data_IF_227101956369
#
_entry.id   IF_227101956369
#
_cell.length_a   1.000
_cell.length_b   1.000
_cell.length_c   1.000
_cell.angle_alpha   90.00
_cell.angle_beta   90.00
_cell.angle_gamma   90.00
#
_symmetry.space_group_name_H-M   'P 1'
#
loop_
_entity.id
_entity.type
_entity.pdbx_description
1 polymer ?
#
# COMPACT_ATOMS: atom_id res chain seq x y z
N UNK A 1 18.34 6.52 -29.34
CA UNK A 1 17.84 5.94 -28.57
C UNK A 1 18.05 4.32 -28.41
N UNK A 2 18.11 3.39 -28.24
CA UNK A 2 17.96 1.80 -28.58
C UNK A 2 16.74 2.28 -27.82
N UNK A 3 16.60 2.50 -26.81
CA UNK A 3 15.62 2.45 -25.46
C UNK A 3 14.49 3.10 -26.16
N UNK A 4 14.75 3.91 -26.77
CA UNK A 4 13.01 4.78 -27.01
C UNK A 4 12.85 4.27 -28.41
N UNK A 5 13.46 3.80 -29.06
CA UNK A 5 13.19 2.70 -30.63
C UNK A 5 12.15 1.02 -29.64
N UNK A 6 12.60 0.63 -28.64
CA UNK A 6 12.22 -0.57 -27.63
C UNK A 6 10.69 0.15 -27.41
N UNK A 7 10.26 1.06 -26.61
CA UNK A 7 9.41 1.60 -26.01
C UNK A 7 8.55 1.56 -26.50
N UNK A 8 9.24 2.61 -28.26
CA UNK A 8 7.99 2.57 -29.22
C UNK A 8 7.31 1.59 -29.93
N UNK A 9 8.46 0.57 -30.04
CA UNK A 9 8.02 -1.17 -30.64
C UNK A 9 7.27 -1.38 -29.68
N UNK A 10 7.47 -1.68 -28.35
CA UNK A 10 6.28 -2.43 -27.10
C UNK A 10 4.89 -2.22 -27.28
N UNK A 11 5.04 -0.14 -27.33
CA UNK A 11 3.36 0.55 -27.24
C UNK A 11 3.15 0.46 -28.37
N UNK A 12 3.52 -0.11 -29.50
CA UNK A 12 2.77 -0.09 -30.77
C UNK A 12 2.29 -1.40 -30.76
N UNK A 13 2.72 -2.31 -30.38
CA UNK A 13 2.62 -3.79 -30.48
C UNK A 13 1.69 -4.13 -28.94
N UNK A 14 0.86 -2.90 -28.33
CA UNK A 14 0.17 -3.16 -27.15
C UNK A 14 0.65 -3.75 -25.81
N UNK A 15 1.52 -4.75 -26.07
CA UNK A 15 2.05 -5.65 -24.49
C UNK A 15 2.82 -5.03 -23.73
N UNK A 16 3.07 -3.48 -23.97
CA UNK A 16 3.66 -2.49 -22.73
C UNK A 16 2.87 -2.16 -21.77
N UNK A 17 1.42 -1.56 -22.77
CA UNK A 17 0.35 -1.37 -21.83
C UNK A 17 -0.53 -2.11 -21.07
N UNK A 18 -0.48 -3.89 -21.75
CA UNK A 18 -0.80 -4.67 -20.68
C UNK A 18 0.07 -5.04 -19.04
N UNK A 19 1.12 -5.21 -19.72
CA UNK A 19 1.95 -5.50 -18.55
C UNK A 19 2.11 -3.75 -17.25
N UNK A 20 1.75 -2.64 -17.78
CA UNK A 20 1.85 -1.80 -17.35
C UNK A 20 0.37 -1.91 -16.46
N UNK A 21 -0.69 -2.20 -16.88
CA UNK A 21 -1.90 -2.02 -16.46
C UNK A 21 -2.23 -3.09 -15.50
N UNK A 22 -1.57 -4.27 -15.66
CA UNK A 22 -1.62 -5.84 -14.45
C UNK A 22 -0.67 -5.32 -13.32
N UNK A 23 0.57 -4.60 -13.57
CA UNK A 23 1.20 -4.14 -12.57
C UNK A 23 0.78 -2.68 -11.70
N UNK A 24 -0.08 -2.23 -12.27
CA UNK A 24 -0.75 -0.70 -11.69
C UNK A 24 -2.42 -1.39 -11.35
N UNK A 25 -2.73 -2.32 -11.56
CA UNK A 25 -3.87 -3.15 -11.22
C UNK A 25 -3.85 -3.30 -9.93
N UNK A 26 -2.92 -4.26 -9.75
CA UNK A 26 -2.62 -5.01 -8.65
C UNK A 26 -1.82 -4.01 -7.50
N UNK A 27 -1.56 -3.12 -7.49
CA UNK A 27 -0.61 -2.41 -6.90
C UNK A 27 -1.87 -0.98 -6.18
N UNK A 28 -3.02 -1.01 -7.22
CA UNK A 28 -4.20 -0.18 -6.38
C UNK A 28 -4.72 -0.92 -5.78
N UNK A 29 -5.29 -2.16 -6.07
CA UNK A 29 -6.05 -3.20 -5.58
C UNK A 29 -5.80 -3.43 -4.38
N UNK A 30 -4.46 -3.56 -3.78
CA UNK A 30 -3.04 -3.93 -3.01
C UNK A 30 -3.58 -2.42 -1.69
N UNK A 31 -3.08 -1.49 -2.70
CA UNK A 31 -3.29 -0.75 -1.75
C UNK A 31 -4.74 -0.19 -1.37
N UNK A 32 -5.63 -0.74 -1.80
CA UNK A 32 -6.86 -0.06 -1.08
C UNK A 32 -7.35 -1.05 -0.17
N UNK A 33 -6.72 -2.53 -0.18
CA UNK A 33 -7.16 -3.67 0.69
C UNK A 33 -6.00 -3.28 2.03
N UNK A 34 -4.91 -2.76 1.75
CA UNK A 34 -4.34 -2.44 2.89
C UNK A 34 -4.85 -1.23 3.70
N UNK A 35 -5.30 0.36 3.16
CA UNK A 35 -5.81 0.93 4.05
C UNK A 35 -7.36 0.64 4.50
N UNK A 36 -8.41 -0.30 3.80
CA UNK A 36 -9.83 -0.51 4.15
C UNK A 36 -9.03 -1.44 5.78
N UNK A 37 -8.16 -2.52 5.31
CA UNK A 37 -7.97 -3.24 6.41
C UNK A 37 -7.38 -3.05 7.80
N UNK A 38 -6.45 -2.05 7.15
CA UNK A 38 -5.05 -1.17 8.53
C UNK A 38 -6.33 -0.35 8.83
N UNK A 39 -7.39 0.27 8.43
CA UNK A 39 -8.10 1.40 9.06
C UNK A 39 -9.34 0.96 9.85
N UNK A 40 -9.63 -0.38 9.43
CA UNK A 40 -10.85 -1.48 9.94
C UNK A 40 -10.15 -1.84 11.21
N UNK A 41 -8.88 -2.18 11.65
CA UNK A 41 -8.11 -2.54 12.46
C UNK A 41 -7.72 -2.03 13.58
N UNK A 42 -7.69 -0.83 12.85
CA UNK A 42 -7.16 0.43 13.88
C UNK A 42 -8.05 0.93 14.38
N UNK A 43 -9.47 0.83 13.82
CA UNK A 43 -11.01 1.28 14.35
C UNK A 43 -10.92 0.36 16.00
N UNK A 44 -10.92 -1.14 15.03
CA UNK A 44 -10.94 -2.11 16.61
C UNK A 44 -10.16 -1.94 17.82
N UNK A 45 -8.82 -1.83 17.66
CA UNK A 45 -7.98 -1.72 18.56
C UNK A 45 -8.55 -0.16 19.22
N UNK A 46 -9.18 1.17 18.67
CA UNK A 46 -9.27 2.16 19.50
C UNK A 46 -10.42 1.42 20.20
N UNK A 47 -11.13 1.15 19.93
CA UNK A 47 -12.71 0.65 20.85
C UNK A 47 -12.48 -0.39 21.68
N UNK A 48 -11.59 -0.98 21.51
CA UNK A 48 -10.86 -2.12 22.76
C UNK A 48 -9.60 -2.30 22.77
N UNK A 49 -9.34 -1.40 23.84
CA UNK A 49 -7.65 -1.28 23.76
C UNK A 49 -6.94 -2.58 24.43
N UNK A 50 -7.56 -3.10 25.28
CA UNK A 50 -6.88 -4.59 25.75
C UNK A 50 -6.46 -5.33 24.49
N UNK A 51 -7.15 -5.08 23.79
CA UNK A 51 -7.00 -6.07 22.25
C UNK A 51 -5.56 -5.59 21.35
N UNK A 52 -5.39 -4.37 21.77
CA UNK A 52 -4.26 -3.60 21.05
C UNK A 52 -3.04 -4.45 21.77
N UNK A 53 -3.16 -3.86 22.99
CA UNK A 53 -2.18 -4.18 24.38
C UNK A 53 -1.78 -5.85 24.11
N UNK A 54 -2.49 -6.52 23.73
CA UNK A 54 -2.07 -7.72 23.69
C UNK A 54 -1.14 -8.63 21.96
N UNK A 55 -1.90 -7.28 20.90
CA UNK A 55 -1.23 -7.49 19.93
C UNK A 55 -0.11 -6.51 19.33
N UNK A 56 -0.06 -5.61 20.13
CA UNK A 56 0.68 -4.35 19.82
C UNK A 56 2.30 -5.46 19.82
N UNK A 57 3.16 -5.85 20.37
CA UNK A 57 4.39 -7.00 20.32
C UNK A 57 4.51 -7.93 18.92
N UNK A 58 3.41 -8.49 18.46
CA UNK A 58 3.44 -9.02 17.19
C UNK A 58 3.20 -8.37 16.23
N UNK A 59 2.34 -7.38 16.44
CA UNK A 59 2.09 -5.82 15.27
C UNK A 59 3.45 -5.51 14.50
N UNK A 60 4.61 -5.24 15.41
CA UNK A 60 5.60 -4.75 15.68
C UNK A 60 6.66 -5.74 15.15
N UNK A 61 7.22 -7.19 15.63
CA UNK A 61 7.55 -7.80 15.36
C UNK A 61 7.46 -8.43 14.05
N UNK A 62 5.90 -8.72 13.24
CA UNK A 62 5.34 -8.74 11.98
C UNK A 62 6.02 -7.58 11.35
N UNK A 63 6.03 -6.43 11.69
CA UNK A 63 6.76 -4.93 10.79
C UNK A 63 8.36 -5.12 10.46
N UNK A 64 8.42 -5.55 11.38
CA UNK A 64 10.13 -6.03 11.21
C UNK A 64 11.04 -6.77 10.93
N UNK A 65 9.86 -7.89 10.14
CA UNK A 65 10.57 -9.22 9.80
C UNK A 65 10.98 -8.89 7.97
N UNK A 66 11.67 -9.15 7.70
CA UNK A 66 11.77 -8.77 6.04
C UNK A 66 10.65 -9.36 5.38
N UNK A 67 9.92 -8.09 4.99
CA UNK A 67 8.61 -8.70 4.23
C UNK A 67 8.84 -9.65 3.00
N UNK A 68 9.80 -9.23 2.36
CA UNK A 68 10.36 -9.74 1.04
C UNK A 68 10.41 -11.51 1.18
N UNK A 69 10.59 -11.93 2.47
CA UNK A 69 11.38 -13.75 2.63
C UNK A 69 9.52 -14.18 2.99
N UNK A 70 8.61 -13.15 3.03
CA UNK A 70 7.03 -13.73 2.94
C UNK A 70 6.60 -14.29 1.83
N UNK A 71 6.96 -13.36 0.73
CA UNK A 71 6.43 -13.82 -0.66
C UNK A 71 6.75 -15.28 -1.38
N UNK A 72 7.99 -15.73 -0.95
CA UNK A 72 7.95 -16.84 -1.21
C UNK A 72 7.10 -18.30 -0.55
N UNK A 73 6.56 -18.10 0.42
CA UNK A 73 5.58 -18.30 0.98
C UNK A 73 4.45 -18.92 1.04
N UNK A 74 3.71 -17.49 0.17
CA UNK A 74 2.41 -16.99 -0.14
C UNK A 74 2.68 -17.79 -1.51
N UNK A 75 3.64 -17.83 -2.08
CA UNK A 75 3.44 -18.89 -3.58
C UNK A 75 3.35 -19.84 -3.19
N UNK A 76 3.82 -20.72 -2.18
CA UNK A 76 3.92 -22.53 -1.82
C UNK A 76 2.33 -22.59 -1.27
N UNK A 77 2.04 -21.85 -0.62
CA UNK A 77 0.17 -21.50 -0.22
C UNK A 77 -1.10 -21.08 -0.87
N UNK A 78 -0.44 -20.73 -2.42
CA UNK A 78 -1.48 -20.21 -2.34
C UNK A 78 -1.28 -19.69 -4.54
N UNK A 79 -0.20 -20.86 -4.43
CA UNK A 79 0.13 -21.02 -6.02
C UNK A 79 0.61 -19.51 -6.83
N UNK A 80 0.26 -19.40 -7.79
CA UNK A 80 1.43 -18.66 -8.62
C UNK A 80 -0.01 -18.07 -9.45
N UNK A 81 -0.48 -16.84 -8.41
CA UNK A 81 -1.88 -16.28 -8.95
C UNK A 81 -2.11 -14.72 -8.34
N UNK A 82 -2.48 -13.96 -9.63
CA UNK A 82 -2.68 -12.68 -9.09
C UNK A 82 -2.81 -12.24 -7.65
N UNK A 83 -4.07 -13.46 -7.06
CA UNK A 83 -4.39 -12.84 -5.46
C UNK A 83 -2.72 -13.20 -4.37
N UNK A 84 -2.12 -13.86 -5.26
CA UNK A 84 -0.72 -14.19 -4.12
C UNK A 84 -0.02 -12.85 -4.25
N UNK A 85 -0.14 -12.09 -5.59
CA UNK A 85 0.95 -11.06 -5.55
C UNK A 85 0.45 -9.79 -5.06
N UNK A 86 -1.12 -9.93 -5.03
CA UNK A 86 -1.66 -9.07 -3.87
C UNK A 86 -1.32 -8.75 -2.42
N UNK A 87 -1.75 -9.95 -2.12
CA UNK A 87 -1.46 -10.57 -0.56
C UNK A 87 0.03 -10.47 -0.41
N UNK A 88 1.00 -10.44 -1.18
CA UNK A 88 2.59 -10.03 -0.58
C UNK A 88 2.56 -8.73 -0.76
N UNK A 89 1.70 -8.03 -1.48
CA UNK A 89 1.53 -6.10 -1.56
C UNK A 89 1.06 -5.81 -0.62
N UNK A 90 0.10 -6.17 0.13
CA UNK A 90 -0.96 -6.01 1.33
C UNK A 90 0.54 -6.35 2.44
N UNK A 91 1.02 -7.54 2.31
CA UNK A 91 2.26 -7.97 3.31
C UNK A 91 2.92 -6.96 4.05
N UNK A 92 3.39 -6.06 3.34
CA UNK A 92 4.60 -4.99 2.92
C UNK A 92 4.06 -3.67 4.05
N UNK A 93 2.84 -3.22 3.44
CA UNK A 93 2.21 -2.09 4.24
C UNK A 93 1.72 -2.58 5.29
N UNK A 94 0.79 -3.26 5.11
CA UNK A 94 -0.17 -3.50 6.19
C UNK A 94 0.12 -3.35 7.70
N UNK A 95 1.09 -4.28 8.16
CA UNK A 95 1.31 -3.90 9.66
C UNK A 95 1.83 -2.23 10.16
N UNK A 96 2.90 -1.80 9.10
CA UNK A 96 2.94 -0.41 9.54
C UNK A 96 1.81 0.65 9.39
N UNK A 97 1.09 0.53 8.59
CA UNK A 97 -0.27 0.79 8.51
C UNK A 97 -1.04 1.07 9.73
N UNK A 98 -1.25 0.04 10.32
CA UNK A 98 -2.29 -0.40 11.67
C UNK A 98 -1.17 0.24 12.72
N UNK A 99 -0.08 0.78 12.75
CA UNK A 99 0.30 1.10 14.05
C UNK A 99 0.98 2.00 14.21
N UNK A 100 0.31 2.66 12.90
CA UNK A 100 0.77 4.18 12.62
C UNK A 100 -0.50 4.62 13.20
N UNK A 101 -1.61 4.05 12.40
CA UNK A 101 -3.24 5.34 12.11
C UNK A 101 -3.05 4.54 13.86
N UNK A 102 -3.35 3.27 14.33
CA UNK A 102 -3.79 3.78 15.98
C UNK A 102 -2.89 5.16 16.88
N UNK A 103 -2.09 5.07 16.38
CA UNK A 103 -0.97 5.80 17.03
C UNK A 103 -1.77 7.04 16.86
N UNK A 104 -1.87 7.33 15.87
CA UNK A 104 -2.76 8.66 14.71
C UNK A 104 -4.06 9.03 15.77
N UNK A 105 -4.84 7.97 15.70
CA UNK A 105 -5.62 7.73 17.12
C UNK A 105 -5.93 7.93 17.82
N UNK A 106 -5.03 7.32 18.98
CA UNK A 106 -4.44 7.49 20.46
C UNK A 106 -4.01 9.04 21.05
N UNK A 107 -3.67 9.82 19.26
CA UNK A 107 -3.29 11.41 19.97
C UNK A 107 -3.64 12.18 19.68
N UNK A 108 -5.27 11.94 19.44
CA UNK A 108 -6.37 12.76 19.38
C UNK A 108 -6.82 13.11 20.80
N UNK A 109 -6.99 14.59 20.54
CA UNK A 109 -7.11 15.59 21.99
C UNK A 109 -8.32 14.99 22.94
N UNK A 110 -7.47 14.15 24.12
CA UNK A 110 -8.62 13.57 24.77
C UNK A 110 -9.57 14.72 25.35
N UNK A 111 -9.48 15.78 25.33
CA UNK A 111 -10.60 17.00 25.74
C UNK A 111 -11.91 16.93 24.95
N UNK A 112 -11.72 16.93 24.05
CA UNK A 112 -12.87 16.62 22.85
C UNK A 112 -13.44 15.42 23.10
N UNK A 113 -12.75 14.48 23.24
CA UNK A 113 -13.44 13.05 23.45
C UNK A 113 -14.10 12.70 24.96
N UNK A 114 -13.36 13.78 26.24
CA UNK A 114 -14.42 14.06 27.32
C UNK A 114 -15.90 14.49 26.93
N UNK A 115 -15.58 15.43 26.28
CA UNK A 115 -16.80 16.77 25.90
C UNK A 115 -17.82 15.55 25.31
N UNK A 116 -17.67 15.01 24.06
CA UNK A 116 -18.72 13.30 23.99
C UNK A 116 -19.39 13.12 25.34
N UNK A 117 -18.29 12.43 25.90
CA UNK A 117 -19.09 11.73 26.82
C UNK A 117 -19.71 12.81 27.53
N UNK A 118 -19.59 13.47 28.07
CA UNK A 118 -20.13 14.55 29.24
C UNK A 118 -21.32 15.17 28.41
N UNK A 119 -21.96 14.93 27.23
CA UNK A 119 -22.67 15.18 26.43
C UNK A 119 -23.67 14.06 26.10
N UNK A 120 -23.07 13.14 27.07
CA UNK A 120 -24.13 11.11 26.73
C UNK A 120 -23.76 10.78 25.40
N UNK A 121 -22.38 11.00 24.83
CA UNK A 121 -22.20 10.49 23.45
C UNK A 121 -21.45 8.92 24.08
N UNK A 122 -21.47 7.99 23.18
CA UNK A 122 -20.57 6.85 23.70
C UNK A 122 -19.31 6.89 23.23
N UNK A 123 -18.64 5.54 23.19
CA UNK A 123 -16.95 5.17 22.56
C UNK A 123 -17.23 4.91 20.94
N UNK A 124 -18.74 4.85 20.09
CA UNK A 124 -18.95 5.03 19.09
C UNK A 124 -19.31 6.21 18.24
N UNK A 125 -19.18 6.88 19.10
CA UNK A 125 -19.47 8.71 18.96
C UNK A 125 -18.13 9.49 18.93
N UNK A 126 -17.84 9.13 19.76
CA UNK A 126 -16.06 9.97 19.82
C UNK A 126 -15.39 9.16 18.68
N UNK A 127 -15.36 8.27 18.35
CA UNK A 127 -14.55 7.66 17.56
C UNK A 127 -14.72 8.68 16.20
N UNK A 128 -16.60 8.43 15.52
CA UNK A 128 -16.96 8.68 14.52
C UNK A 128 -16.86 10.61 14.58
N UNK A 129 -16.33 10.78 15.07
CA UNK A 129 -16.96 12.52 15.33
C UNK A 129 -15.83 13.67 16.15
N UNK A 130 -14.90 12.68 16.75
CA UNK A 130 -13.41 13.08 16.90
C UNK A 130 -12.79 12.54 16.76
N UNK A 131 -12.41 11.15 16.83
CA UNK A 131 -11.05 10.44 16.17
C UNK A 131 -10.96 10.37 14.81
N UNK A 132 -12.00 9.76 14.06
CA UNK A 132 -11.97 9.63 12.56
C UNK A 132 -11.81 10.87 11.80
N UNK A 133 -12.63 12.33 12.22
CA UNK A 133 -12.16 13.88 11.64
C UNK A 133 -10.68 14.20 11.60
N UNK A 134 -10.53 13.95 13.31
CA UNK A 134 -9.11 14.44 13.57
C UNK A 134 -7.82 13.66 13.34
N UNK A 135 -8.20 12.57 12.36
CA UNK A 135 -6.98 11.95 12.42
C UNK A 135 -6.66 12.00 10.59
N UNK A 136 -7.42 12.54 10.07
CA UNK A 136 -7.36 12.46 8.77
C UNK A 136 -5.96 13.13 8.24
N UNK A 137 -5.43 13.92 8.47
CA UNK A 137 -4.21 14.25 7.83
C UNK A 137 -3.43 12.92 8.47
N UNK A 138 -3.28 12.25 9.35
CA UNK A 138 -2.73 11.18 9.84
C UNK A 138 -2.74 10.04 8.37
N UNK A 139 -3.89 9.53 8.50
CA UNK A 139 -4.34 9.43 7.49
C UNK A 139 -3.86 9.13 5.97
N UNK A 140 -3.99 10.49 5.76
CA UNK A 140 -3.44 10.91 4.41
C UNK A 140 -2.11 10.79 4.02
N UNK A 141 -1.48 11.24 5.48
CA UNK A 141 0.11 10.85 5.26
C UNK A 141 0.31 9.61 5.07
N UNK A 142 -0.34 8.31 5.65
CA UNK A 142 -0.17 6.78 5.76
C UNK A 142 -0.39 6.43 4.11
N UNK A 143 -1.66 6.95 3.74
CA UNK A 143 -1.36 6.53 2.30
C UNK A 143 -0.69 7.14 1.22
N UNK A 144 0.03 7.97 1.28
CA UNK A 144 1.35 8.60 0.53
C UNK A 144 2.51 7.49 0.88
N UNK A 145 2.86 6.91 2.02
CA UNK A 145 3.38 6.04 1.86
C UNK A 145 2.92 4.68 1.60
N UNK A 146 1.85 3.98 1.98
CA UNK A 146 1.54 2.58 1.52
C UNK A 146 1.70 2.67 0.03
N UNK A 147 0.97 3.89 -1.03
CA UNK A 147 0.88 3.36 -2.29
C UNK A 147 2.52 3.09 -2.71
N UNK A 148 3.39 3.34 -2.15
CA UNK A 148 4.91 3.54 -3.05
C UNK A 148 5.19 1.94 -2.04
N UNK A 149 4.73 1.35 -0.82
CA UNK A 149 4.97 0.39 -0.38
C UNK A 149 4.31 -0.90 -1.02
N UNK A 150 2.94 -0.22 -1.67
CA UNK A 150 2.19 -1.45 -2.21
C UNK A 150 2.88 -1.89 -3.75
N UNK A 151 3.02 -0.60 -4.25
CA UNK A 151 4.15 -1.00 -5.17
C UNK A 151 5.63 -2.27 -5.30
N UNK A 152 6.22 -1.43 -4.25
CA UNK A 152 7.33 -2.46 -3.83
C UNK A 152 7.51 -3.88 -3.56
N UNK A 153 6.15 -3.85 -2.81
CA UNK A 153 5.51 -5.68 -2.04
C UNK A 153 4.83 -6.47 -3.84
N UNK A 154 3.99 -5.61 -5.02
CA UNK A 154 3.48 -6.07 -5.89
C UNK A 154 4.76 -6.39 -6.67
N UNK A 155 5.72 -5.37 -6.45
CA UNK A 155 6.39 -5.65 -7.56
C UNK A 155 7.93 -7.03 -7.31
N UNK A 156 7.29 -7.23 -5.87
CA UNK A 156 8.35 -8.48 -5.59
C UNK A 156 7.55 -9.72 -5.64
N UNK A 157 6.09 -9.54 -5.39
CA UNK A 157 5.41 -10.37 -5.94
C UNK A 157 5.68 -10.67 -7.22
N UNK A 158 5.13 -10.09 -8.18
CA UNK A 158 6.13 -10.17 -9.87
C UNK A 158 6.86 -11.37 -9.94
N UNK A 159 7.99 -10.59 -9.53
CA UNK A 159 9.62 -11.16 -9.95
C UNK A 159 9.29 -12.67 -9.45
N UNK A 160 8.67 -13.87 -8.79
CA UNK A 160 8.43 -14.93 -8.09
C UNK A 160 7.21 -15.31 -8.99
N UNK A 161 6.45 -14.86 -9.05
CA UNK A 161 4.90 -15.59 -9.28
C UNK A 161 4.20 -15.19 -10.94
N UNK A 162 4.31 -14.34 -11.54
CA UNK A 162 3.88 -13.28 -12.42
C UNK A 162 4.11 -14.16 -13.92
N UNK A 163 3.40 -13.91 -14.91
CA UNK A 163 3.60 -14.21 -16.01
C UNK A 163 3.56 -12.98 -17.25
N UNK A 164 3.17 -11.66 -16.22
CA UNK A 164 2.72 -10.83 -16.77
C UNK A 164 3.25 -9.23 -16.29
N UNK A 165 3.60 -8.33 -16.02
CA UNK A 165 3.88 -7.41 -15.01
C UNK A 165 5.21 -6.46 -15.52
N UNK A 166 5.19 -5.16 -15.01
CA UNK A 166 6.70 -4.65 -15.30
C UNK A 166 8.04 -5.22 -14.45
N UNK A 167 7.34 -6.05 -13.11
CA UNK A 167 8.49 -6.95 -12.59
C UNK A 167 8.82 -7.94 -12.92
N UNK A 168 7.73 -8.71 -13.68
CA UNK A 168 8.57 -9.92 -14.53
C UNK A 168 9.05 -9.48 -16.11
N UNK A 169 9.06 -8.39 -16.35
CA UNK A 169 10.02 -7.67 -17.35
C UNK A 169 11.33 -7.83 -16.80
N UNK A 170 11.48 -7.01 -15.81
CA UNK A 170 12.57 -7.21 -15.18
C UNK A 170 13.25 -8.07 -15.08
N UNK A 171 12.56 -9.53 -14.37
CA UNK A 171 13.27 -10.46 -13.94
C UNK A 171 13.78 -11.50 -15.34
N UNK A 172 12.94 -11.11 -16.27
CA UNK A 172 13.04 -11.76 -17.21
C UNK A 172 13.86 -11.06 -18.09
N UNK A 173 14.24 -9.93 -18.78
CA UNK A 173 15.19 -9.31 -18.81
C UNK A 173 16.46 -8.98 -18.54
N UNK A 174 16.50 -9.80 -17.49
CA UNK A 174 17.84 -9.68 -16.54
C UNK A 174 18.50 -11.41 -17.03
N UNK A 175 17.29 -12.46 -17.13
CA UNK A 175 17.39 -13.98 -17.32
C UNK A 175 18.31 -14.09 -18.53
N UNK A 176 17.78 -13.56 -19.54
CA UNK A 176 17.69 -13.20 -21.02
C UNK A 176 19.07 -12.10 -21.60
N UNK A 177 19.46 -11.73 -20.69
CA UNK A 177 20.71 -10.31 -20.63
C UNK A 177 20.25 -9.35 -21.69
N UNK A 178 19.00 -8.75 -21.66
CA UNK A 178 18.37 -7.98 -22.73
C UNK A 178 17.74 -6.88 -21.69
N UNK A 179 18.97 -5.63 -21.21
CA UNK A 179 19.02 -4.79 -20.29
C UNK A 179 18.41 -3.44 -20.93
N UNK A 180 17.85 -3.39 -21.96
CA UNK A 180 17.13 -2.75 -22.47
C UNK A 180 16.02 -2.34 -22.13
N UNK A 181 15.25 -3.99 -21.93
CA UNK A 181 14.30 -3.93 -21.00
C UNK A 181 14.02 -3.57 -19.69
N UNK A 182 15.38 -4.57 -19.34
CA UNK A 182 15.15 -3.55 -17.55
C UNK A 182 15.20 -2.59 -17.36
N UNK A 183 15.95 -1.82 -18.02
CA UNK A 183 16.08 -0.62 -17.71
C UNK A 183 15.02 0.12 -17.94
N UNK A 184 14.23 0.01 -19.22
CA UNK A 184 12.69 0.26 -19.63
C UNK A 184 12.22 0.19 -18.94
N UNK A 185 11.76 -0.86 -18.28
CA UNK A 185 10.61 -1.20 -17.10
C UNK A 185 10.99 -1.16 -15.78
N UNK A 186 11.99 -0.54 -15.30
CA UNK A 186 12.36 0.42 -13.84
C UNK A 186 12.08 1.54 -14.59
N UNK A 187 12.62 2.34 -15.81
CA UNK A 187 11.81 4.14 -15.60
C UNK A 187 10.54 4.17 -15.91
N UNK A 188 9.92 3.30 -16.49
CA UNK A 188 8.23 3.25 -16.63
C UNK A 188 8.05 2.89 -14.81
N UNK A 189 8.50 2.38 -14.38
CA UNK A 189 7.88 2.32 -12.65
C UNK A 189 8.16 3.54 -11.84
N UNK A 190 9.17 3.79 -12.05
CA UNK A 190 9.50 5.25 -11.72
C UNK A 190 8.57 6.37 -12.21
N UNK A 191 8.46 6.84 -13.30
CA UNK A 191 7.01 7.65 -13.92
C UNK A 191 5.71 7.17 -12.94
N UNK A 192 5.57 5.59 -12.94
CA UNK A 192 4.45 5.14 -11.90
C UNK A 192 4.25 5.50 -11.07
N UNK A 193 5.48 5.73 -9.68
CA UNK A 193 5.39 5.34 -8.79
C UNK A 193 5.28 7.41 -8.41
N UNK A 194 5.86 7.69 -9.28
CA UNK A 194 5.71 9.56 -9.13
C UNK A 194 4.52 10.17 -9.93
N UNK A 195 3.72 8.78 -10.50
CA UNK A 195 2.53 9.59 -10.64
C UNK A 195 1.14 9.21 -9.73
N UNK A 196 1.73 8.03 -9.36
CA UNK A 196 0.79 7.46 -8.26
C UNK A 196 0.77 8.62 -7.06
N UNK A 197 2.46 8.78 -6.40
CA UNK A 197 2.71 9.84 -5.36
C UNK A 197 1.98 11.10 -5.59
N UNK A 198 2.21 11.46 -6.53
CA UNK A 198 1.99 13.14 -7.29
C UNK A 198 0.38 13.37 -7.15
N UNK A 199 -0.75 12.14 -7.27
CA UNK A 199 -2.16 11.57 -7.86
C UNK A 199 -2.65 12.02 -6.23
N UNK A 200 -1.62 11.09 -5.45
CA UNK A 200 -2.31 11.21 -3.84
C UNK A 200 -2.00 12.84 -3.15
N UNK A 201 -0.78 13.56 -3.40
CA UNK A 201 -0.19 14.43 -2.79
C UNK A 201 -1.46 15.93 -3.29
N UNK A 202 -1.94 15.65 -4.41
CA UNK A 202 -3.15 16.72 -4.97
C UNK A 202 -4.25 16.13 -4.41
N UNK A 203 -4.28 15.11 -4.32
CA UNK A 203 -5.88 14.45 -3.29
C UNK A 203 -5.75 15.56 -2.05
N UNK A 204 -4.86 15.15 -1.52
CA UNK A 204 -4.01 15.61 -0.03
C UNK A 204 -4.29 17.37 -0.02
N UNK A 205 -3.59 17.77 -0.69
CA UNK A 205 -3.84 19.38 -0.89
C UNK A 205 -5.06 19.82 -0.99
N UNK A 206 -5.99 19.15 -1.97
CA UNK A 206 -7.23 19.78 -2.51
C UNK A 206 -7.91 19.29 -1.09
N UNK A 207 -8.30 18.54 -0.51
CA UNK A 207 -8.48 17.94 0.79
C UNK A 207 -8.33 19.37 1.77
N UNK A 208 -7.25 19.43 2.55
CA UNK A 208 -7.02 20.54 3.37
C UNK A 208 -7.07 21.76 3.45
N UNK A 209 -7.01 22.06 1.44
CA UNK A 209 -7.58 23.45 1.66
C UNK A 209 -8.97 23.60 1.45
N UNK A 210 -10.03 22.32 1.75
CA UNK A 210 -11.17 22.50 1.56
C UNK A 210 -12.09 22.61 3.23
N UNK A 211 -10.77 22.57 3.83
CA UNK A 211 -11.04 22.22 5.53
C UNK A 211 -10.65 23.90 5.99
#
# INVERSE_FOLDING_TARGET
SRILLCIWNMLFDGSLLLHIGVTLYETLLSFLLIILFSMGTAMLFWLHPRIYEVFDPFLVVLNSLPKSALAPLFIVWLGTNVRTIIVAGISVAVFGSIISLYSGFANVDKDKIKLIYTLGGGKKDALKKVVVPGTIPVLLSTMKVNIGLALVGVIIGEFLAARRGLGYLIIYGSQVFKLDWVIMSIVILCIIAIGLYSLLNFAEKKYLKGL
#
